data_IF_450530735942
#
_entry.id   IF_450530735942
#
_cell.length_a   1.000
_cell.length_b   1.000
_cell.length_c   1.000
_cell.angle_alpha   90.00
_cell.angle_beta   90.00
_cell.angle_gamma   90.00
#
_symmetry.space_group_name_H-M   'P 1'
#
loop_
_entity.id
_entity.type
_entity.pdbx_description
1 polymer ?
#
# COMPACT_ATOMS: atom_id res chain seq x y z
N UNK A 1 19.49 -20.45 30.48
CA UNK A 1 17.96 -20.54 30.71
C UNK A 1 17.34 -18.75 31.03
N UNK A 2 18.24 -18.23 32.25
CA UNK A 2 17.86 -16.75 32.89
C UNK A 2 17.72 -15.66 31.94
N UNK A 3 18.53 -15.55 31.16
CA UNK A 3 18.94 -14.55 30.06
C UNK A 3 17.96 -14.93 29.11
N UNK A 4 17.41 -15.95 28.27
CA UNK A 4 16.69 -16.35 27.56
C UNK A 4 15.02 -15.95 27.66
N UNK A 5 14.34 -16.40 29.05
CA UNK A 5 13.23 -15.60 29.25
C UNK A 5 13.73 -14.30 29.66
N UNK A 6 14.26 -13.30 30.01
CA UNK A 6 14.58 -12.13 30.00
C UNK A 6 14.05 -11.55 28.64
N UNK A 7 14.62 -12.45 27.40
CA UNK A 7 14.39 -11.66 25.92
C UNK A 7 13.35 -12.30 25.40
N UNK A 8 12.74 -13.02 26.13
CA UNK A 8 10.96 -13.56 25.65
C UNK A 8 10.08 -12.24 26.46
N UNK A 9 10.59 -11.77 27.95
CA UNK A 9 9.83 -11.22 28.53
C UNK A 9 10.03 -9.54 27.94
N UNK A 10 10.80 -8.82 27.23
CA UNK A 10 11.43 -7.95 26.32
C UNK A 10 10.68 -7.70 25.58
N UNK A 11 10.43 -9.25 24.21
CA UNK A 11 9.67 -9.47 23.64
C UNK A 11 8.12 -9.51 23.78
N UNK A 12 7.69 -9.67 24.95
CA UNK A 12 6.26 -9.77 25.73
C UNK A 12 5.78 -8.69 26.40
N UNK A 13 6.76 -7.81 26.83
CA UNK A 13 6.36 -6.59 27.39
C UNK A 13 6.77 -5.41 26.48
N UNK A 14 6.87 -5.38 25.31
CA UNK A 14 7.01 -4.38 24.22
C UNK A 14 8.56 -3.87 24.27
N UNK A 15 9.39 -3.94 23.90
CA UNK A 15 10.85 -3.36 23.69
C UNK A 15 10.93 -1.76 23.77
N UNK A 16 11.39 -1.32 24.28
CA UNK A 16 11.61 0.15 25.19
C UNK A 16 12.41 0.84 24.26
N UNK A 17 11.71 0.78 23.33
CA UNK A 17 11.89 2.07 22.00
C UNK A 17 10.84 2.95 22.58
N UNK A 18 9.69 2.82 23.10
CA UNK A 18 9.11 3.96 23.96
C UNK A 18 9.38 4.94 25.14
N UNK A 19 10.55 4.79 25.87
CA UNK A 19 11.22 5.94 26.37
C UNK A 19 11.52 7.30 25.18
N UNK A 20 11.84 7.46 24.10
CA UNK A 20 11.63 8.46 23.44
C UNK A 20 10.17 9.03 22.84
N UNK A 21 9.38 7.49 22.37
CA UNK A 21 7.75 8.29 21.86
C UNK A 21 7.46 9.15 22.66
N UNK A 22 7.16 8.41 24.41
CA UNK A 22 7.02 8.75 25.50
C UNK A 22 6.64 10.40 25.99
N UNK A 23 7.31 10.95 25.00
CA UNK A 23 7.09 12.63 24.99
C UNK A 23 6.29 13.34 23.78
N UNK A 24 6.03 12.49 22.45
CA UNK A 24 5.69 12.99 21.61
C UNK A 24 4.26 13.15 21.48
N UNK A 25 3.87 14.80 21.25
CA UNK A 25 2.20 15.51 21.03
C UNK A 25 1.60 14.20 20.03
N UNK A 26 0.58 14.46 20.12
CA UNK A 26 0.11 13.66 18.44
C UNK A 26 0.04 14.60 17.33
N UNK A 27 0.20 16.15 17.94
CA UNK A 27 1.07 17.17 17.02
C UNK A 27 2.01 17.34 16.12
N UNK A 28 2.80 16.56 16.69
CA UNK A 28 4.66 16.91 16.46
C UNK A 28 4.40 16.11 15.09
N UNK A 29 5.08 17.01 13.79
CA UNK A 29 5.12 16.96 13.10
C UNK A 29 6.25 15.54 12.35
N UNK A 30 7.26 14.70 13.66
CA UNK A 30 7.57 13.41 13.54
C UNK A 30 6.72 12.27 13.48
N UNK A 31 5.19 12.69 13.99
CA UNK A 31 4.29 11.69 13.97
C UNK A 31 4.07 11.33 12.73
N UNK A 32 3.49 9.94 12.47
CA UNK A 32 3.28 9.89 11.37
C UNK A 32 1.33 10.09 11.17
N UNK A 33 1.17 10.84 10.68
CA UNK A 33 -0.24 11.34 10.49
C UNK A 33 -1.38 10.17 9.79
N UNK A 34 -0.51 9.80 9.05
CA UNK A 34 -1.33 8.49 8.50
C UNK A 34 -1.56 7.52 8.72
N UNK A 35 -0.26 6.95 9.93
CA UNK A 35 -0.56 5.91 10.96
C UNK A 35 -1.52 6.22 12.17
N UNK A 36 -1.57 7.56 12.59
CA UNK A 36 -3.07 8.54 13.45
C UNK A 36 -3.89 7.88 12.71
N UNK A 37 -4.35 8.87 11.54
CA UNK A 37 -5.70 8.78 10.92
C UNK A 37 -6.48 7.31 10.45
N UNK A 38 -5.44 6.42 10.29
CA UNK A 38 -5.77 5.35 9.43
C UNK A 38 -4.70 3.96 9.61
N UNK A 39 -4.17 3.71 8.03
CA UNK A 39 -2.82 2.38 7.56
C UNK A 39 -2.17 3.64 7.27
N UNK A 40 -1.01 3.36 7.26
CA UNK A 40 -0.01 3.74 6.63
C UNK A 40 0.58 3.18 5.82
N UNK A 41 0.83 3.68 4.29
CA UNK A 41 1.20 2.65 3.25
C UNK A 41 2.92 2.40 3.29
N UNK A 42 3.57 2.75 4.38
CA UNK A 42 5.04 2.06 4.30
C UNK A 42 4.96 1.34 5.27
N UNK A 43 3.91 0.83 5.81
CA UNK A 43 3.70 -0.52 7.21
C UNK A 43 3.24 -1.49 6.45
N UNK A 44 2.11 -0.83 5.36
CA UNK A 44 1.18 -1.53 4.67
C UNK A 44 1.86 -2.66 3.62
N UNK A 45 2.50 -2.34 2.77
CA UNK A 45 3.93 -2.58 1.98
C UNK A 45 4.75 -3.24 2.20
N UNK A 46 5.43 -3.13 3.79
CA UNK A 46 6.81 -3.71 4.35
C UNK A 46 6.63 -5.48 3.68
N UNK A 47 7.93 -5.55 3.19
CA UNK A 47 8.34 -7.04 2.67
C UNK A 47 6.85 -7.54 1.91
N UNK A 48 6.47 -6.94 0.56
CA UNK A 48 5.88 -6.97 -0.50
C UNK A 48 6.71 -6.87 -1.48
N UNK A 49 6.16 -6.97 -2.71
CA UNK A 49 7.17 -6.47 -4.03
C UNK A 49 6.68 -4.63 -4.19
N UNK A 50 6.21 -4.23 -3.30
CA UNK A 50 5.93 -3.00 -3.62
C UNK A 50 6.78 -1.98 -2.26
N UNK A 51 7.21 -2.44 -1.33
CA UNK A 51 8.00 -2.55 -0.32
C UNK A 51 8.82 -0.56 -0.95
N UNK A 52 7.76 0.46 -0.37
CA UNK A 52 8.65 1.83 -0.13
C UNK A 52 9.36 1.98 0.65
N UNK A 53 9.67 0.93 1.70
CA UNK A 53 10.68 0.78 2.89
C UNK A 53 10.33 1.07 4.04
N UNK A 54 11.01 1.90 5.06
CA UNK A 54 10.66 1.98 6.25
C UNK A 54 9.86 3.32 6.64
N UNK A 55 9.07 3.72 7.52
CA UNK A 55 8.56 4.91 7.14
C UNK A 55 9.18 5.76 7.62
N UNK A 56 9.14 7.33 7.65
CA UNK A 56 10.23 8.05 8.00
C UNK A 56 10.18 8.72 8.93
N UNK A 57 8.46 8.62 9.32
CA UNK A 57 7.89 8.82 10.76
C UNK A 57 7.99 8.04 11.85
N UNK A 58 7.62 8.45 13.23
CA UNK A 58 7.45 7.58 14.11
C UNK A 58 5.74 7.03 14.12
N UNK A 59 5.63 6.13 14.38
CA UNK A 59 4.45 5.04 14.63
C UNK A 59 4.64 4.79 16.27
N UNK A 60 3.83 5.08 16.51
CA UNK A 60 3.76 4.98 18.09
C UNK A 60 1.68 4.37 18.67
N UNK A 61 1.66 2.77 19.53
CA UNK A 61 0.81 2.68 19.36
C UNK A 61 0.02 3.64 20.40
N UNK A 62 0.43 4.29 21.65
CA UNK A 62 0.20 5.24 22.57
C UNK A 62 -0.59 6.11 22.12
N UNK A 63 0.24 7.05 21.19
CA UNK A 63 -0.51 8.58 20.24
C UNK A 63 -1.51 7.85 19.56
N UNK A 64 -1.69 7.29 18.52
CA UNK A 64 -2.90 6.57 18.30
C UNK A 64 -4.24 6.10 18.85
N UNK A 65 -4.38 5.36 20.06
CA UNK A 65 -5.17 4.92 20.85
C UNK A 65 -6.10 6.64 21.85
N UNK A 66 -4.74 7.44 21.88
CA UNK A 66 -5.09 8.86 22.02
C UNK A 66 -5.95 9.74 21.41
N UNK A 67 -5.31 9.60 19.44
CA UNK A 67 -6.27 10.27 18.60
C UNK A 67 -7.18 9.51 18.01
N UNK A 68 -7.48 7.66 18.77
CA UNK A 68 -8.67 7.33 18.77
C UNK A 68 -9.78 7.89 19.22
N UNK A 69 -9.48 8.11 20.68
CA UNK A 69 -10.00 8.20 22.02
C UNK A 69 -10.71 9.62 21.72
N UNK A 70 -9.89 10.61 20.79
CA UNK A 70 -10.68 11.74 20.96
C UNK A 70 -11.84 12.06 19.90
N UNK A 71 -12.82 12.88 20.44
CA UNK A 71 -14.12 13.40 19.36
C UNK A 71 -14.05 13.51 17.67
N UNK A 72 -14.77 13.50 16.93
CA UNK A 72 -14.86 13.28 15.36
C UNK A 72 -14.58 14.76 15.75
N UNK A 73 -15.13 15.89 16.16
CA UNK A 73 -15.09 17.27 16.34
C UNK A 73 -13.59 17.54 16.14
N UNK A 74 -13.14 16.81 17.45
CA UNK A 74 -11.50 17.33 17.47
C UNK A 74 -10.72 17.03 16.78
N UNK A 75 -11.26 15.29 16.08
CA UNK A 75 -10.14 14.95 14.64
C UNK A 75 -10.32 15.92 13.38
N UNK A 76 -11.40 15.91 13.42
CA UNK A 76 -11.63 17.18 11.97
C UNK A 76 -11.00 18.45 12.52
N UNK A 77 -10.72 18.89 13.43
CA UNK A 77 -10.13 20.46 14.08
C UNK A 77 -8.05 19.96 13.73
N UNK A 78 -7.64 18.67 13.52
CA UNK A 78 -6.39 18.45 14.10
C UNK A 78 -6.40 17.86 11.86
N UNK A 79 -7.41 18.12 11.24
CA UNK A 79 -7.63 17.68 9.50
C UNK A 79 -6.61 16.20 9.21
N UNK A 80 -5.89 15.32 10.36
CA UNK A 80 -5.06 14.49 9.62
C UNK A 80 -5.86 13.20 8.35
N UNK A 81 -7.06 13.59 8.95
CA UNK A 81 -7.93 12.80 7.85
C UNK A 81 -7.70 12.95 6.01
N UNK A 82 -8.04 14.72 6.49
CA UNK A 82 -7.63 15.15 5.00
C UNK A 82 -6.12 14.84 4.07
N UNK A 83 -5.71 15.42 5.49
CA UNK A 83 -3.49 14.89 4.92
C UNK A 83 -3.41 13.44 4.70
N UNK A 84 -4.60 12.26 5.19
CA UNK A 84 -4.30 10.94 4.64
C UNK A 84 -4.92 10.64 3.66
N UNK A 85 -6.01 11.02 3.23
CA UNK A 85 -6.90 11.14 2.20
C UNK A 85 -5.67 11.71 0.63
N UNK A 86 -4.98 13.03 0.78
CA UNK A 86 -4.25 13.22 0.12
C UNK A 86 -2.64 12.55 0.24
N UNK A 87 -2.06 12.17 0.67
CA UNK A 87 -1.16 11.26 0.59
C UNK A 87 -1.37 10.06 -0.14
N UNK A 88 -2.68 9.23 -0.16
CA UNK A 88 -3.47 7.73 -0.61
C UNK A 88 -3.00 8.58 -2.08
N UNK A 89 -4.07 9.43 -1.90
CA UNK A 89 -4.16 10.28 -3.99
C UNK A 89 -3.09 9.70 -4.82
N UNK A 90 -1.71 10.12 -3.32
CA UNK A 90 -0.40 9.99 -4.73
C UNK A 90 0.49 8.43 -4.93
N UNK A 91 -0.31 7.80 -3.69
CA UNK A 91 -0.22 6.07 -4.25
C UNK A 91 -1.27 5.58 -5.09
N UNK A 92 -2.36 6.71 -5.25
CA UNK A 92 -3.37 5.67 -6.44
C UNK A 92 -2.86 6.51 -7.59
N UNK A 93 -2.19 7.15 -7.80
CA UNK A 93 -1.86 7.95 -8.30
C UNK A 93 -0.85 6.99 -9.40
N UNK A 94 0.15 7.16 -8.73
CA UNK A 94 1.43 5.68 -9.05
C UNK A 94 0.50 4.21 -9.61
N UNK A 95 0.02 4.24 -8.35
CA UNK A 95 -0.73 2.19 -8.99
C UNK A 95 -1.43 2.87 -10.35
N UNK A 96 -2.06 3.71 -10.44
CA UNK A 96 -3.11 4.12 -11.62
C UNK A 96 -1.89 4.02 -13.16
N UNK A 97 -0.74 4.78 -13.13
CA UNK A 97 -0.02 4.79 -13.83
C UNK A 97 0.93 3.57 -14.10
N UNK A 98 1.07 2.94 -13.30
CA UNK A 98 1.21 1.32 -13.49
C UNK A 98 0.81 0.60 -14.00
N UNK A 99 -0.43 0.50 -14.11
CA UNK A 99 -1.35 -0.29 -14.66
C UNK A 99 -1.24 0.12 -15.91
N UNK A 100 -1.67 1.60 -16.40
CA UNK A 100 -1.99 1.75 -17.52
C UNK A 100 -0.57 1.69 -18.68
N UNK A 101 0.57 1.31 -18.01
CA UNK A 101 1.98 1.02 -18.49
C UNK A 101 1.70 -0.13 -18.72
N UNK A 102 1.15 -1.50 -17.65
CA UNK A 102 0.86 -2.99 -18.12
C UNK A 102 0.22 -2.57 -19.35
N UNK A 103 -1.25 -2.35 -19.26
CA UNK A 103 -1.63 -2.39 -19.92
C UNK A 103 -1.55 -1.75 -21.35
N UNK A 104 -0.76 -0.70 -21.85
CA UNK A 104 -0.01 -0.60 -22.81
C UNK A 104 0.83 -1.68 -23.58
N UNK A 105 1.82 -2.19 -22.00
CA UNK A 105 2.11 -3.89 -23.29
C UNK A 105 1.41 -4.60 -22.98
N UNK A 106 0.37 -5.12 -23.27
CA UNK A 106 -0.54 -5.89 -23.07
C UNK A 106 -1.57 -5.48 -24.31
N UNK A 107 -1.57 -4.16 -24.38
CA UNK A 107 -2.37 -3.88 -25.80
C UNK A 107 -2.02 -4.77 -27.04
N UNK A 108 -2.33 -5.83 -27.74
CA UNK A 108 -1.72 -5.98 -29.15
C UNK A 108 -1.38 -5.11 -30.31
N UNK A 109 0.01 -4.91 -30.58
CA UNK A 109 -0.19 -3.61 -31.99
C UNK A 109 -0.77 -4.44 -32.82
N UNK A 110 -1.00 -3.11 -33.49
CA UNK A 110 -2.06 -3.06 -34.77
C UNK A 110 -1.71 -4.21 -35.49
N UNK A 111 -0.44 -4.42 -36.05
CA UNK A 111 -0.02 -5.24 -36.56
C UNK A 111 -0.11 -6.85 -36.50
N UNK A 112 0.29 -6.87 -34.96
CA UNK A 112 -0.60 -8.18 -34.53
C UNK A 112 -1.85 -8.55 -34.27
N UNK A 113 -2.81 -7.82 -34.00
CA UNK A 113 -4.11 -8.02 -34.67
C UNK A 113 -4.39 -8.14 -36.25
N UNK A 114 -3.85 -7.82 -37.21
CA UNK A 114 -3.77 -7.63 -38.14
C UNK A 114 -3.65 -8.70 -38.92
N UNK A 115 -2.37 -9.54 -38.13
CA UNK A 115 -1.87 -11.18 -38.43
C UNK A 115 -2.67 -11.70 -37.88
N UNK A 116 -3.07 -11.21 -36.51
CA UNK A 116 -4.48 -12.54 -35.83
C UNK A 116 -5.91 -13.07 -36.61
N UNK A 117 -6.06 -11.71 -37.20
CA UNK A 117 -7.04 -11.46 -38.59
C UNK A 117 -7.25 -12.16 -39.61
N UNK A 118 -5.70 -12.30 -39.81
CA UNK A 118 -5.29 -13.13 -41.26
C UNK A 118 -4.97 -14.05 -40.79
N UNK A 119 -4.73 -14.78 -39.62
CA UNK A 119 -4.28 -16.37 -39.39
C UNK A 119 -5.61 -17.13 -39.53
N UNK A 120 -6.94 -16.17 -38.41
CA UNK A 120 -8.33 -16.88 -38.00
C UNK A 120 -9.12 -16.94 -39.48
N UNK A 121 -8.31 -16.07 -40.42
CA UNK A 121 -9.61 -15.85 -41.99
C UNK A 121 -8.85 -17.48 -42.85
N UNK A 122 -7.64 -16.98 -42.81
CA UNK A 122 -7.34 -18.92 -43.07
C UNK A 122 -7.19 -20.16 -42.45
N UNK A 123 -7.66 -19.86 -41.18
CA UNK A 123 -8.02 -21.28 -40.41
C UNK A 123 -9.69 -21.25 -41.17
N UNK A 124 -10.33 -20.58 -41.32
CA UNK A 124 -11.77 -20.44 -41.17
C UNK A 124 -11.98 -20.88 -43.09
N UNK A 125 -11.13 -20.16 -43.65
CA UNK A 125 -11.26 -21.31 -45.19
C UNK A 125 -10.96 -22.60 -45.32
N UNK A 126 -9.86 -22.71 -44.33
CA UNK A 126 -9.75 -24.35 -44.25
C UNK A 126 -10.47 -25.16 -43.93
N UNK A 127 -10.91 -25.15 -42.65
CA UNK A 127 -12.31 -25.69 -42.05
C UNK A 127 -13.57 -25.70 -42.73
N UNK A 128 -13.73 -24.30 -44.25
CA UNK A 128 -14.57 -24.66 -45.01
C UNK A 128 -14.62 -25.60 -45.94
N UNK A 129 -12.92 -25.80 -46.32
CA UNK A 129 -12.61 -26.49 -47.57
C UNK A 129 -12.14 -28.37 -47.26
N UNK A 130 -12.05 -28.32 -45.73
CA UNK A 130 -12.09 -29.99 -45.49
C UNK A 130 -13.13 -29.74 -44.69
N UNK A 131 -14.45 -30.10 -44.30
CA UNK A 131 -15.95 -30.33 -43.76
C UNK A 131 -15.54 -31.78 -43.17
N UNK A 132 -14.75 -32.09 -41.99
CA UNK A 132 -14.51 -33.55 -41.27
C UNK A 132 -16.17 -33.81 -41.38
N UNK A 133 -16.13 -35.14 -42.09
CA UNK A 133 -17.27 -35.90 -42.36
C UNK A 133 -17.48 -36.72 -40.60
#
# INVERSE_FOLDING_TARGET
>A
MAAEQRKLLEQLMGASASSRAAQLSVTDPKVCRSYLAGTCPHDLFTNTKQDIGPCPKVHSEGIKSEYEALGDREKQKYGFEYDYMRDLQKYIDECNRRIDAAQRRLEKTPDEIRQTNVLVRTLSFSNLAFPHN
#
